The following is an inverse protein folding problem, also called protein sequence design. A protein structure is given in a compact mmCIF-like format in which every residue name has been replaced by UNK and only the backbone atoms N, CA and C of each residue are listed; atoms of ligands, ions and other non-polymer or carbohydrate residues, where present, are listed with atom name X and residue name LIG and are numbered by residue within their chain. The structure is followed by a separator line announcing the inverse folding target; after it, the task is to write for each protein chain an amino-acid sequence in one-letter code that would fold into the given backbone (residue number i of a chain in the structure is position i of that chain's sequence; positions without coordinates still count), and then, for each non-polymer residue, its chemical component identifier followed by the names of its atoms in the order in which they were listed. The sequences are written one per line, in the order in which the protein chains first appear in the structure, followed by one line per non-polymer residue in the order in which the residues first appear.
data_IF_610710588887
#
_entry.id   IF_610710588887
#
_cell.length_a   1.000
_cell.length_b   1.000
_cell.length_c   1.000
_cell.angle_alpha   90.00
_cell.angle_beta   90.00
_cell.angle_gamma   90.00
#
_symmetry.space_group_name_H-M   'P 1'
#
loop_
_entity.id
_entity.type
_entity.pdbx_description
1 polymer ?
#
# COMPACT_ATOMS: atom_id res chain seq x y z
N UNK A 1 2.31 26.29 5.40
CA UNK A 1 3.10 25.19 5.90
C UNK A 1 1.88 23.93 6.48
N UNK A 2 0.76 24.20 7.39
CA UNK A 2 -0.31 23.45 7.54
C UNK A 2 -0.80 22.51 6.23
N UNK A 3 -1.10 23.14 5.21
CA UNK A 3 -1.73 22.36 4.00
C UNK A 3 -0.86 22.04 3.35
N UNK A 4 0.47 22.62 3.11
CA UNK A 4 1.15 21.37 2.48
C UNK A 4 1.30 20.00 3.15
N UNK A 5 1.58 20.23 4.10
CA UNK A 5 1.38 19.07 5.13
C UNK A 5 0.42 17.88 5.05
N UNK A 6 -0.92 18.85 4.93
CA UNK A 6 -2.02 18.32 4.71
C UNK A 6 -2.69 17.52 3.83
N UNK A 7 -1.54 18.08 2.40
CA UNK A 7 -1.42 17.44 1.13
C UNK A 7 -0.75 16.37 0.85
N UNK A 8 0.63 16.38 1.59
CA UNK A 8 1.53 15.67 1.81
C UNK A 8 1.03 13.99 2.56
N UNK A 9 0.54 13.89 3.36
CA UNK A 9 -0.23 13.19 4.28
C UNK A 9 -1.91 12.53 3.33
N UNK A 10 -2.70 13.32 3.01
CA UNK A 10 -3.26 12.64 2.22
C UNK A 10 -2.73 11.92 0.35
N UNK A 11 -1.42 11.99 0.22
CA UNK A 11 -0.75 11.07 -0.46
C UNK A 11 -0.07 9.79 0.04
N UNK A 12 0.34 10.03 1.12
CA UNK A 12 1.42 8.76 2.01
C UNK A 12 0.33 7.67 2.53
N UNK A 13 0.86 6.76 2.01
CA UNK A 13 0.02 5.48 2.18
C UNK A 13 1.05 4.02 3.18
N UNK A 14 0.57 3.56 3.72
CA UNK A 14 1.29 2.10 4.47
C UNK A 14 1.72 1.41 3.22
N UNK A 15 2.70 -0.08 3.63
CA UNK A 15 2.76 -0.73 2.63
C UNK A 15 3.12 -2.08 3.55
N UNK A 16 2.33 -2.73 3.28
CA UNK A 16 2.43 -4.35 3.70
C UNK A 16 1.73 -5.46 3.08
N UNK A 17 1.28 -6.20 3.59
CA UNK A 17 0.63 -7.19 3.67
C UNK A 17 -0.62 -7.77 4.29
N UNK A 18 -1.49 -8.19 3.81
CA UNK A 18 -3.06 -9.13 3.97
C UNK A 18 -3.03 -10.28 3.58
N UNK A 19 -3.75 -11.39 4.28
CA UNK A 19 -4.03 -12.47 3.79
C UNK A 19 -4.84 -12.67 3.16
N UNK A 20 -5.13 -13.88 1.57
CA UNK A 20 -5.62 -13.78 0.86
C UNK A 20 -7.34 -13.76 0.99
N UNK A 21 -7.52 -13.55 2.12
CA UNK A 21 -8.93 -14.13 2.52
C UNK A 21 -9.33 -12.99 3.32
N UNK A 22 -8.80 -12.29 3.97
CA UNK A 22 -9.31 -11.12 5.02
C UNK A 22 -7.97 -9.97 4.70
N UNK A 23 -9.36 -8.70 3.90
CA UNK A 23 -8.19 -7.54 3.98
C UNK A 23 -7.94 -6.91 5.08
N UNK A 24 -7.91 -6.95 5.96
CA UNK A 24 -6.77 -6.70 7.47
C UNK A 24 -5.66 -6.62 6.72
N UNK A 25 -4.95 -5.48 7.48
CA UNK A 25 -3.57 -5.69 7.80
C UNK A 25 -3.23 -6.69 8.56
N UNK A 26 -2.13 -7.44 7.86
CA UNK A 26 -1.66 -8.66 8.57
C UNK A 26 -0.25 -7.82 9.27
N UNK A 27 0.61 -7.71 8.65
CA UNK A 27 1.77 -6.42 8.84
C UNK A 27 2.12 -5.28 7.82
N UNK A 28 2.71 -4.08 8.59
CA UNK A 28 3.37 -2.96 7.92
C UNK A 28 4.86 -2.87 7.63
N UNK A 29 4.88 -2.97 6.60
CA UNK A 29 6.70 -2.71 6.88
C UNK A 29 7.40 -1.34 6.29
N UNK A 30 6.36 -0.35 5.88
CA UNK A 30 6.91 0.60 5.70
C UNK A 30 5.88 1.54 5.01
N UNK A 31 6.11 3.01 4.22
CA UNK A 31 5.35 4.10 4.00
C UNK A 31 6.09 4.01 2.56
N UNK A 32 4.75 4.42 1.61
CA UNK A 32 4.96 5.31 0.45
C UNK A 32 4.23 6.27 0.03
N UNK A 33 4.40 6.84 -1.13
CA UNK A 33 3.49 7.70 -1.63
C UNK A 33 2.94 7.57 -3.07
N UNK A 34 1.41 8.07 -3.33
CA UNK A 34 1.11 7.88 -4.82
C UNK A 34 1.97 9.39 -5.42
N UNK A 35 2.35 8.97 -6.43
CA UNK A 35 3.18 10.09 -7.07
C UNK A 35 2.50 10.49 -8.66
N UNK A 36 1.66 10.04 -8.89
CA UNK A 36 0.57 10.32 -10.10
C UNK A 36 -0.88 9.53 -9.79
N UNK A 37 -2.08 10.41 -10.27
CA UNK A 37 -3.20 10.13 -11.07
C UNK A 37 -3.34 8.35 -11.43
N UNK A 38 -2.79 7.68 -11.61
CA UNK A 38 -2.92 6.38 -11.93
C UNK A 38 -2.98 5.61 -10.80
N UNK A 39 -2.16 6.22 -9.72
CA UNK A 39 -2.09 5.53 -8.38
C UNK A 39 -0.59 4.92 -8.35
N UNK A 40 0.14 5.03 -8.97
CA UNK A 40 1.42 4.90 -8.99
C UNK A 40 2.43 5.32 -8.09
N UNK A 41 2.83 4.03 -7.00
CA UNK A 41 3.46 4.29 -6.16
C UNK A 41 5.15 4.54 -5.52
N UNK A 42 5.29 5.20 -5.11
CA UNK A 42 7.06 4.99 -4.72
C UNK A 42 6.96 4.52 -3.43
N UNK A 43 7.86 4.18 -3.13
CA UNK A 43 8.21 3.35 -1.70
C UNK A 43 9.93 3.28 -1.71
N UNK A 44 10.72 2.78 -0.99
CA UNK A 44 12.13 2.37 -0.54
C UNK A 44 12.14 1.00 -0.73
N UNK A 45 13.31 0.38 -1.82
CA UNK A 45 13.32 -0.73 -2.07
C UNK A 45 13.34 -1.72 -1.09
N UNK A 46 13.98 -1.35 -0.12
CA UNK A 46 14.06 -2.45 1.21
C UNK A 46 12.42 -2.68 1.89
N UNK A 47 11.63 -1.92 2.07
CA UNK A 47 10.30 -2.05 2.14
C UNK A 47 9.69 -3.12 1.28
N UNK A 48 10.08 -2.99 0.02
CA UNK A 48 9.43 -4.36 -0.85
C UNK A 48 10.53 -5.54 -0.62
N UNK A 49 11.41 -5.43 -0.08
CA UNK A 49 12.25 -6.71 0.07
C UNK A 49 11.91 -7.44 1.42
N UNK A 50 11.28 -6.60 2.45
CA UNK A 50 10.96 -6.84 3.26
C UNK A 50 9.59 -7.95 3.46
N UNK A 51 8.75 -6.76 2.61
CA UNK A 51 7.64 -7.42 2.65
C UNK A 51 7.72 -9.02 1.69
N UNK A 52 8.08 -9.51 0.37
CA UNK A 52 9.00 -10.41 -0.23
C UNK A 52 9.60 -11.83 0.74
N UNK A 53 10.30 -11.19 1.44
CA UNK A 53 11.21 -12.60 2.31
C UNK A 53 9.90 -12.76 3.14
N UNK A 54 8.83 -11.78 4.21
CA UNK A 54 7.74 -12.20 5.08
C UNK A 54 7.21 -13.03 4.12
N UNK A 55 6.54 -12.94 3.45
CA UNK A 55 5.48 -13.59 1.88
C UNK A 55 6.24 -14.90 1.77
N UNK A 56 7.54 -15.03 1.71
CA UNK A 56 8.16 -16.26 1.31
C UNK A 56 8.44 -16.85 2.64
N UNK A 57 8.62 -16.20 3.99
CA UNK A 57 8.70 -17.09 5.39
C UNK A 57 7.29 -17.41 5.58
N UNK A 58 6.39 -16.50 5.44
CA UNK A 58 4.70 -16.78 5.96
C UNK A 58 4.27 -18.11 5.18
N UNK A 59 4.54 -18.35 3.89
CA UNK A 59 4.18 -19.46 3.14
C UNK A 59 5.33 -20.68 3.30
N UNK A 60 6.37 -20.79 3.36
CA UNK A 60 7.36 -21.65 3.94
C UNK A 60 7.35 -22.42 5.47
N UNK A 61 7.12 -21.41 6.40
CA UNK A 61 7.06 -21.98 7.68
C UNK A 61 5.66 -21.89 8.41
N UNK A 62 4.10 -21.10 7.95
CA UNK A 62 2.88 -21.67 8.50
C UNK A 62 1.87 -22.03 7.33
N UNK A 63 2.39 -21.90 6.19
CA UNK A 63 1.44 -22.40 4.56
C UNK A 63 0.05 -21.21 4.68
N UNK A 64 0.59 -19.99 5.57
CA UNK A 64 -0.22 -18.45 5.16
C UNK A 64 -0.17 -17.97 3.70
N UNK A 65 -0.77 -18.01 3.23
CA UNK A 65 -0.84 -16.54 1.36
C UNK A 65 -1.46 -15.80 1.59
N UNK A 66 -0.64 -14.69 1.39
CA UNK A 66 -0.67 -13.72 1.64
C UNK A 66 -0.19 -13.09 0.19
N UNK A 67 -0.94 -11.88 0.38
CA UNK A 67 -0.75 -10.45 -1.12
C UNK A 67 -0.71 -9.39 -0.50
N UNK A 68 0.38 -8.87 -1.44
CA UNK A 68 0.89 -7.14 -1.16
C UNK A 68 -0.06 -6.04 -1.18
N UNK A 69 -0.23 -5.48 -0.01
CA UNK A 69 -1.43 -4.34 -0.24
C UNK A 69 -0.48 -2.96 0.22
N UNK A 70 -1.46 -1.96 -0.13
CA UNK A 70 -1.35 -0.65 0.31
C UNK A 70 -3.06 -0.12 0.87
N UNK A 71 -2.38 0.18 1.98
CA UNK A 71 -3.11 1.38 2.76
C UNK A 71 -3.12 2.50 3.07
N UNK A 72 -4.45 3.07 2.83
CA UNK A 72 -4.88 4.76 2.95
C UNK A 72 -5.37 4.59 4.02
N UNK A 73 -4.81 5.54 4.63
CA UNK A 73 -5.75 5.78 6.30
C UNK A 73 -6.58 7.37 5.48
N UNK A 74 -7.84 7.15 6.00
CA UNK A 74 -8.89 8.00 5.68
C UNK A 74 -9.46 8.53 7.22
N UNK A 75 -9.16 9.74 7.31
CA UNK A 75 -10.06 10.63 8.13
C UNK A 75 -11.10 10.80 7.90
N UNK A 76 -12.26 10.22 8.66
CA UNK A 76 -13.62 10.47 8.44
C UNK A 76 -13.88 10.86 10.22
N UNK A 77 -15.42 11.59 9.90
CA UNK A 77 -15.92 12.34 11.51
C UNK A 77 -16.05 11.68 12.69
N UNK A 78 -15.82 10.33 12.17
CA UNK A 78 -16.29 9.51 13.44
C UNK A 78 -14.53 8.82 13.80
N UNK A 79 -13.42 9.23 13.04
CA UNK A 79 -11.99 8.89 13.33
C UNK A 79 -11.46 8.26 11.94
N UNK A 80 -10.48 7.23 12.37
CA UNK A 80 -9.35 7.15 11.19
C UNK A 80 -10.05 6.05 10.35
N UNK A 81 -10.38 5.47 9.26
CA UNK A 81 -10.43 4.44 8.36
C UNK A 81 -9.54 3.87 7.84
N UNK A 82 -9.30 2.83 7.31
CA UNK A 82 -8.32 2.15 6.58
C UNK A 82 -9.05 1.52 5.36
N UNK A 83 -8.41 2.08 4.30
CA UNK A 83 -8.85 1.80 2.86
C UNK A 83 -7.63 0.99 2.18
N UNK A 84 -7.92 -0.26 1.83
CA UNK A 84 -7.18 -1.18 1.51
C UNK A 84 -7.08 -1.99 -0.01
N UNK A 85 -5.93 -1.67 -0.70
CA UNK A 85 -5.39 -2.35 -2.20
C UNK A 85 -4.79 -3.09 -2.07
N UNK A 86 -5.47 -4.58 -2.26
CA UNK A 86 -4.64 -5.72 -2.94
C UNK A 86 -3.89 -5.68 -4.08
N UNK A 87 -2.56 -5.55 -3.99
CA UNK A 87 -1.53 -5.50 -5.29
C UNK A 87 -1.28 -7.58 -5.57
N UNK A 88 -1.60 -7.81 -7.19
CA UNK A 88 -1.57 -8.86 -7.53
C UNK A 88 0.07 -9.25 -7.53
N UNK A 89 0.63 -8.32 -8.13
CA UNK A 89 1.76 -8.56 -8.81
C UNK A 89 2.79 -7.23 -9.32
N UNK A 90 3.55 -7.01 -7.79
CA UNK A 90 4.55 -5.65 -7.36
C UNK A 90 5.92 -6.34 -8.59
N UNK A 91 5.81 -6.51 -9.72
CA UNK A 91 7.04 -6.92 -11.03
C UNK A 91 7.56 -5.86 -12.07
N UNK A 92 6.76 -4.59 -11.63
CA UNK A 92 6.73 -3.35 -12.74
C UNK A 92 5.95 -2.62 -12.13
N UNK A 93 6.56 -1.57 -11.60
CA UNK A 93 6.12 0.07 -11.16
C UNK A 93 6.89 0.61 -12.48
N UNK A 94 6.63 0.86 -13.74
CA UNK A 94 7.57 1.52 -14.85
C UNK A 94 6.76 2.91 -14.99
N UNK A 95 8.04 3.80 -14.73
CA UNK A 95 7.20 4.59 -14.96
C UNK A 95 6.76 5.35 -16.75
N UNK A 96 5.47 5.74 -16.84
CA UNK A 96 5.14 5.42 -17.81
C UNK A 96 3.94 4.12 -18.53
N UNK A 97 3.03 4.03 -17.20
CA UNK A 97 1.68 3.77 -18.63
C UNK A 97 0.58 3.36 -17.15
N UNK A 98 -0.52 4.31 -17.24
CA UNK A 98 -2.01 4.32 -16.66
C UNK A 98 -2.49 2.47 -15.91
N UNK A 99 -2.43 2.71 -14.54
CA UNK A 99 -3.03 1.62 -14.13
C UNK A 99 -4.58 2.46 -13.16
N UNK A 100 -5.54 2.04 -13.22
CA UNK A 100 -6.80 3.12 -12.55
C UNK A 100 -7.26 2.00 -11.30
N UNK A 101 -6.42 2.97 -9.75
CA UNK A 101 -6.66 2.28 -8.95
C UNK A 101 -7.34 2.91 -7.73
N UNK A 102 -6.84 4.35 -8.04
CA UNK A 102 -6.89 5.27 -6.91
C UNK A 102 -7.61 6.70 -7.36
N UNK A 103 -8.87 6.92 -8.03
CA UNK A 103 -9.31 7.97 -8.78
C UNK A 103 -9.13 8.96 -7.33
N UNK A 104 -8.13 10.24 -8.19
CA UNK A 104 -7.95 10.87 -6.64
C UNK A 104 -9.65 12.08 -7.09
N UNK A 105 -10.45 12.34 -6.18
CA UNK A 105 -11.13 13.28 -6.00
C UNK A 105 -10.75 14.61 -5.23
N UNK A 106 -10.82 16.01 -6.87
CA UNK A 106 -10.72 17.22 -6.55
C UNK A 106 -10.93 17.64 -5.33
#
# INVERSE_FOLDING_TARGET
MQDVVRKIKSSTLAIGLVERNDPKPLAVYGSGFIIDDTGLIATAEHVFDACKQVKKSLKSSKNIDVDYAVFRVLHTEDGASIDTAVIGNLKKITFGKKDPLFPLNE
#
